data_IF_806067938137
#
_entry.id   IF_806067938137
#
_cell.length_a   1.000
_cell.length_b   1.000
_cell.length_c   1.000
_cell.angle_alpha   90.00
_cell.angle_beta   90.00
_cell.angle_gamma   90.00
#
_symmetry.space_group_name_H-M   'P 1'
#
loop_
_entity.id
_entity.type
_entity.pdbx_description
1 polymer ?
#
# COMPACT_ATOMS: atom_id res chain seq x y z
N UNK A 1 12.47 10.98 17.68
CA UNK A 1 13.45 9.52 18.18
C UNK A 1 14.33 8.66 17.01
N UNK A 2 15.14 7.97 17.09
CA UNK A 2 15.78 7.68 16.60
C UNK A 2 15.30 6.03 16.10
N UNK A 3 15.41 4.93 15.00
CA UNK A 3 14.59 3.46 15.34
C UNK A 3 14.92 2.51 14.26
N UNK A 4 15.57 1.57 14.63
CA UNK A 4 15.83 0.38 13.69
C UNK A 4 14.94 -0.82 13.60
N UNK A 5 15.16 -1.46 12.39
CA UNK A 5 14.67 -2.34 12.36
C UNK A 5 15.40 -3.67 12.01
N UNK A 6 14.49 -5.10 12.76
CA UNK A 6 14.88 -6.33 12.80
C UNK A 6 14.22 -7.39 12.07
N UNK A 7 14.50 -7.86 11.27
CA UNK A 7 13.55 -9.31 10.29
C UNK A 7 14.39 -10.22 10.38
N UNK A 8 13.64 -11.06 11.18
CA UNK A 8 14.03 -12.32 11.77
C UNK A 8 13.25 -13.40 10.68
N UNK A 9 14.10 -14.36 10.35
CA UNK A 9 13.72 -15.30 9.72
C UNK A 9 14.59 -16.11 8.32
N UNK A 10 14.97 -17.13 8.36
CA UNK A 10 16.39 -17.66 7.31
C UNK A 10 15.41 -18.09 6.25
N UNK A 11 13.77 -17.55 5.51
CA UNK A 11 13.22 -17.69 4.80
C UNK A 11 13.47 -16.32 4.21
N UNK A 12 13.85 -15.37 4.77
CA UNK A 12 13.96 -13.71 3.78
C UNK A 12 15.90 -13.95 3.59
N UNK A 13 16.57 -14.59 4.47
CA UNK A 13 17.93 -15.00 4.05
C UNK A 13 17.72 -15.42 3.11
N UNK A 14 17.46 -16.68 2.45
CA UNK A 14 17.24 -17.27 0.98
C UNK A 14 16.70 -16.75 -0.17
N UNK A 15 15.73 -15.51 0.33
CA UNK A 15 15.35 -14.87 -1.12
C UNK A 15 13.72 -15.51 -1.02
N UNK A 16 13.11 -16.76 -0.65
CA UNK A 16 12.49 -17.33 -0.40
C UNK A 16 10.76 -16.06 -0.19
N UNK A 17 10.87 -15.11 0.52
CA UNK A 17 9.92 -14.52 0.87
C UNK A 17 10.75 -13.34 0.78
N UNK A 18 10.11 -11.87 0.50
CA UNK A 18 10.28 -10.19 0.24
C UNK A 18 10.01 -10.22 1.44
N UNK A 19 10.99 -9.17 2.33
CA UNK A 19 10.90 -8.58 3.79
C UNK A 19 10.16 -7.32 3.13
N UNK A 20 8.70 -7.76 3.37
CA UNK A 20 7.77 -6.26 3.07
C UNK A 20 7.26 -5.62 4.26
N UNK A 21 7.17 -6.32 6.09
CA UNK A 21 7.77 -5.46 6.94
C UNK A 21 8.30 -4.45 7.28
N UNK A 22 9.58 -4.43 7.12
CA UNK A 22 10.75 -3.25 7.48
C UNK A 22 10.18 -1.94 6.00
N UNK A 23 9.79 -2.41 4.77
CA UNK A 23 9.39 -1.30 3.59
C UNK A 23 8.33 -0.79 4.70
N UNK A 24 7.01 -1.69 5.01
CA UNK A 24 6.12 -0.85 5.34
C UNK A 24 5.92 -0.01 6.60
N UNK A 25 6.51 -0.78 7.56
CA UNK A 25 7.05 -0.10 9.00
C UNK A 25 7.98 1.28 8.56
N UNK A 26 8.93 1.29 7.84
CA UNK A 26 9.08 2.36 7.55
C UNK A 26 8.39 3.33 6.79
N UNK A 27 7.56 3.52 6.36
CA UNK A 27 6.61 4.07 5.86
C UNK A 27 5.99 4.64 6.73
N UNK A 28 4.98 4.23 7.76
CA UNK A 28 4.03 4.30 8.50
C UNK A 28 5.19 4.98 9.55
N UNK A 29 5.88 4.64 10.00
CA UNK A 29 6.80 5.92 10.65
C UNK A 29 7.19 7.15 10.38
N UNK A 30 7.71 6.93 8.91
CA UNK A 30 8.04 8.47 8.39
C UNK A 30 7.28 9.39 8.79
N UNK A 31 5.56 9.29 8.84
CA UNK A 31 4.84 10.67 9.38
C UNK A 31 5.17 11.28 10.42
N UNK A 32 5.50 10.04 10.98
CA UNK A 32 6.22 11.03 12.77
C UNK A 32 7.09 11.49 12.48
N UNK A 33 7.88 11.85 11.35
CA UNK A 33 9.66 13.06 11.24
C UNK A 33 10.57 11.85 12.39
N UNK A 34 10.23 10.29 13.02
CA UNK A 34 11.08 9.32 13.25
C UNK A 34 12.39 9.19 12.02
N UNK A 35 13.69 8.91 12.70
CA UNK A 35 14.66 8.49 11.88
C UNK A 35 14.83 7.23 11.66
N UNK A 36 14.47 6.66 11.06
CA UNK A 36 15.17 5.03 10.65
C UNK A 36 16.41 4.68 10.47
N UNK A 37 17.46 4.54 11.72
CA UNK A 37 18.86 4.29 11.34
C UNK A 37 19.22 3.14 10.97
N UNK A 38 18.46 2.11 10.72
CA UNK A 38 19.35 0.39 10.26
C UNK A 38 17.65 0.21 10.04
N UNK A 39 18.24 -1.02 9.20
CA UNK A 39 17.36 -2.35 8.87
C UNK A 39 18.10 -3.51 8.68
N UNK A 40 18.27 -4.40 9.58
CA UNK A 40 18.52 -5.62 9.12
C UNK A 40 18.07 -6.75 9.12
N UNK A 41 18.44 -7.49 8.30
CA UNK A 41 17.83 -9.09 8.17
C UNK A 41 18.87 -10.19 8.99
N UNK A 42 17.97 -11.23 9.70
CA UNK A 42 18.87 -11.71 11.04
C UNK A 42 18.15 -13.18 10.87
N UNK A 43 19.05 -14.68 10.96
CA UNK A 43 18.75 -16.05 10.77
C UNK A 43 17.81 -16.43 12.08
N UNK A 44 17.05 -17.41 12.34
CA UNK A 44 16.57 -17.29 12.93
C UNK A 44 17.76 -18.24 14.59
N UNK A 45 18.67 -17.41 14.90
CA UNK A 45 19.74 -17.90 15.33
C UNK A 45 20.07 -16.48 16.58
N UNK A 46 19.84 -17.52 17.40
CA UNK A 46 19.84 -16.65 19.07
C UNK A 46 20.98 -15.35 19.08
N UNK A 47 22.20 -16.20 18.62
CA UNK A 47 23.63 -15.21 18.87
C UNK A 47 23.37 -14.03 17.78
N UNK A 48 22.74 -14.33 16.72
CA UNK A 48 22.62 -13.37 15.43
C UNK A 48 21.17 -12.37 15.97
N UNK A 49 20.56 -12.82 16.63
CA UNK A 49 19.51 -11.87 17.15
C UNK A 49 19.92 -10.90 18.44
N UNK A 50 20.87 -11.24 19.14
CA UNK A 50 21.20 -10.41 20.39
C UNK A 50 22.27 -9.70 19.81
N UNK A 51 23.34 -9.93 18.78
CA UNK A 51 24.23 -9.14 18.28
C UNK A 51 23.65 -7.96 17.31
N UNK A 52 22.02 -8.30 16.50
CA UNK A 52 21.91 -7.47 16.09
C UNK A 52 21.28 -6.15 17.13
N UNK A 53 20.33 -6.82 18.02
CA UNK A 53 20.09 -6.03 18.91
C UNK A 53 21.13 -4.69 19.52
N UNK A 54 22.25 -5.43 19.86
CA UNK A 54 23.03 -4.69 20.31
C UNK A 54 23.71 -3.81 19.36
N UNK A 55 23.95 -4.62 18.30
CA UNK A 55 24.01 -3.16 17.19
C UNK A 55 22.72 -1.97 16.79
N UNK A 56 21.72 -2.40 17.19
CA UNK A 56 20.37 -1.25 17.02
C UNK A 56 20.39 -0.72 18.13
N UNK A 57 20.43 -0.89 19.55
CA UNK A 57 20.76 0.09 20.52
C UNK A 57 22.00 0.72 20.80
N UNK A 58 22.77 0.97 20.24
CA UNK A 58 24.13 1.74 20.17
C UNK A 58 23.43 2.78 18.97
N UNK A 59 22.61 2.60 17.84
CA UNK A 59 22.01 3.94 17.10
C UNK A 59 21.01 4.53 17.44
N UNK A 60 20.13 3.74 18.18
CA UNK A 60 18.67 3.96 18.17
C UNK A 60 17.66 3.15 19.50
N UNK A 61 17.19 4.63 19.83
CA UNK A 61 16.58 4.53 21.21
C UNK A 61 15.52 3.62 21.07
N UNK A 62 14.43 2.90 19.65
CA UNK A 62 13.86 2.24 19.48
C UNK A 62 14.15 0.78 18.25
N UNK A 63 13.99 -0.01 18.83
CA UNK A 63 14.04 -1.04 17.92
C UNK A 63 12.98 -2.32 17.91
N UNK A 64 12.38 -2.11 16.59
CA UNK A 64 11.60 -2.99 16.05
C UNK A 64 11.50 -4.64 15.49
N UNK A 65 11.11 -5.63 16.19
CA UNK A 65 11.77 -6.86 15.56
C UNK A 65 10.53 -7.43 14.97
N UNK A 66 10.75 -7.75 14.16
CA UNK A 66 9.45 -8.47 13.24
C UNK A 66 9.99 -10.05 12.72
N UNK A 67 9.36 -11.44 13.25
CA UNK A 67 9.37 -12.32 13.27
C UNK A 67 10.07 -13.30 14.18
N UNK A 68 9.77 -14.97 13.76
CA UNK A 68 10.32 -15.95 14.96
C UNK A 68 9.37 -16.16 15.99
N UNK A 69 8.41 -15.40 16.58
CA UNK A 69 6.97 -14.94 17.30
C UNK A 69 6.13 -16.48 17.15
N UNK A 70 6.37 -17.19 15.95
CA UNK A 70 5.32 -18.36 16.17
C UNK A 70 5.46 -19.56 17.09
N UNK A 71 4.60 -20.61 17.05
CA UNK A 71 4.49 -21.13 18.03
C UNK A 71 5.21 -23.10 17.36
N UNK A 72 5.79 -22.56 16.26
CA UNK A 72 7.00 -23.93 15.73
C UNK A 72 8.74 -23.83 16.83
N UNK A 73 9.05 -24.81 16.29
CA UNK A 73 10.36 -25.08 17.25
C UNK A 73 11.42 -23.95 17.16
N UNK A 74 11.86 -23.21 15.33
CA UNK A 74 11.92 -22.52 14.53
C UNK A 74 11.94 -21.05 15.14
N UNK A 75 11.23 -20.91 15.97
CA UNK A 75 10.62 -19.55 16.56
C UNK A 75 10.96 -19.34 18.03
N UNK A 76 12.79 -18.99 17.90
CA UNK A 76 13.19 -18.98 18.86
C UNK A 76 13.13 -17.99 19.46
N UNK A 77 12.86 -16.44 18.92
CA UNK A 77 12.65 -15.08 18.94
C UNK A 77 12.53 -14.80 20.54
N UNK A 78 10.95 -15.27 20.99
CA UNK A 78 10.35 -15.21 22.62
C UNK A 78 11.77 -15.15 23.15
N UNK A 79 12.44 -17.15 23.25
CA UNK A 79 13.19 -17.26 24.37
C UNK A 79 14.28 -16.46 23.87
N UNK A 80 15.10 -16.29 22.77
CA UNK A 80 16.49 -15.21 22.43
C UNK A 80 16.22 -14.23 23.56
N UNK A 81 14.98 -13.42 23.25
CA UNK A 81 14.52 -12.17 23.78
C UNK A 81 14.27 -12.15 25.80
N UNK A 82 14.23 -13.36 26.48
CA UNK A 82 13.67 -13.52 27.38
C UNK A 82 15.29 -13.59 27.93
N UNK A 83 16.13 -14.36 27.43
CA UNK A 83 17.39 -14.65 27.57
C UNK A 83 18.58 -13.12 27.63
N UNK A 84 18.08 -12.52 26.83
CA UNK A 84 18.88 -11.52 26.68
C UNK A 84 18.31 -10.06 27.62
N UNK A 85 16.91 -10.19 27.58
CA UNK A 85 16.31 -9.20 29.18
C UNK A 85 16.73 -9.75 30.29
N UNK A 86 16.59 -10.54 30.32
CA UNK A 86 16.71 -11.48 31.72
C UNK A 86 15.31 -11.71 31.65
N UNK A 87 14.82 -12.64 33.15
CA UNK A 87 13.63 -13.18 33.32
C UNK A 87 13.98 -14.31 33.09
N UNK A 88 12.33 -15.10 33.30
CA UNK A 88 11.48 -16.23 33.00
C UNK A 88 10.15 -16.36 32.09
N UNK A 89 10.46 -17.48 31.33
CA UNK A 89 9.09 -17.91 31.09
C UNK A 89 7.89 -18.08 31.51
N UNK A 90 6.77 -17.62 31.51
CA UNK A 90 5.99 -17.84 32.83
C UNK A 90 4.60 -17.97 31.95
N UNK A 91 3.49 -18.46 32.26
CA UNK A 91 2.11 -18.59 31.83
C UNK A 91 1.46 -17.45 32.05
N UNK A 92 1.08 -16.99 30.99
CA UNK A 92 0.08 -15.69 31.40
C UNK A 92 -1.20 -16.29 30.62
N UNK A 93 -2.39 -16.18 31.80
CA UNK A 93 -3.77 -16.57 31.26
C UNK A 93 -4.32 -15.50 30.59
N UNK A 94 -4.11 -14.50 30.68
CA UNK A 94 -4.74 -13.17 29.78
C UNK A 94 -4.15 -13.40 28.30
N UNK A 95 -3.18 -13.87 27.96
CA UNK A 95 -2.73 -13.89 26.67
C UNK A 95 -3.30 -15.87 25.90
N UNK A 96 -3.30 -16.18 27.10
CA UNK A 96 -3.62 -17.80 26.41
C UNK A 96 -5.66 -17.58 26.53
N UNK A 97 -6.31 -16.63 27.07
CA UNK A 97 -7.64 -15.99 26.66
C UNK A 97 -7.74 -15.51 25.59
N UNK A 98 -6.51 -14.94 24.86
CA UNK A 98 -6.41 -14.30 23.84
C UNK A 98 -6.40 -15.55 22.38
N UNK A 99 -5.57 -16.15 22.99
CA UNK A 99 -5.42 -17.31 21.69
C UNK A 99 -6.37 -18.52 21.80
N UNK A 100 -7.30 -18.61 22.68
CA UNK A 100 -8.43 -19.16 22.74
C UNK A 100 -9.80 -18.40 21.73
N UNK A 101 -9.42 -17.18 21.84
CA UNK A 101 -10.25 -16.34 21.37
C UNK A 101 -10.58 -16.48 19.50
N UNK A 102 -8.82 -16.02 19.25
CA UNK A 102 -8.04 -15.85 18.05
C UNK A 102 -8.79 -17.68 17.33
N UNK A 103 -8.36 -18.71 17.79
CA UNK A 103 -8.65 -20.27 17.94
C UNK A 103 -10.07 -20.80 17.49
N UNK A 104 -11.01 -19.74 18.42
CA UNK A 104 -12.17 -20.16 18.11
C UNK A 104 -13.14 -19.32 16.98
N UNK A 105 -12.62 -17.69 16.51
CA UNK A 105 -13.07 -17.28 15.55
C UNK A 105 -12.59 -17.64 14.39
N UNK A 106 -11.51 -18.46 14.38
CA UNK A 106 -10.58 -19.10 12.92
C UNK A 106 -11.28 -20.49 12.90
N UNK A 107 -12.24 -20.91 13.48
CA UNK A 107 -12.64 -22.15 13.96
C UNK A 107 -11.58 -23.56 13.73
N UNK A 108 -10.54 -23.08 14.14
CA UNK A 108 -9.67 -24.29 14.59
C UNK A 108 -9.44 -24.95 15.74
N UNK A 109 -8.66 -25.93 16.25
CA UNK A 109 -8.72 -26.82 17.36
C UNK A 109 -7.35 -26.42 17.60
N UNK A 110 -7.63 -26.01 19.29
CA UNK A 110 -6.04 -25.42 20.09
C UNK A 110 -5.17 -27.01 20.27
N UNK A 111 -3.90 -26.36 19.71
CA UNK A 111 -2.92 -27.72 19.85
C UNK A 111 -2.21 -27.34 21.01
N UNK A 112 -1.16 -28.12 21.95
CA UNK A 112 -0.23 -27.67 22.52
C UNK A 112 0.66 -26.68 22.34
N UNK A 113 1.36 -26.68 20.95
CA UNK A 113 2.51 -25.68 20.15
C UNK A 113 1.75 -24.17 20.09
N UNK A 114 0.10 -24.35 19.70
CA UNK A 114 -0.61 -22.96 20.02
C UNK A 114 -0.84 -22.66 21.47
N UNK A 115 -0.86 -23.41 22.28
CA UNK A 115 -1.17 -23.24 24.02
C UNK A 115 -0.04 -22.72 24.38
N UNK A 116 0.88 -23.01 23.94
CA UNK A 116 2.42 -22.51 24.39
C UNK A 116 2.86 -21.22 24.33
N UNK A 117 1.77 -20.59 23.05
CA UNK A 117 1.91 -19.21 22.90
C UNK A 117 2.04 -18.05 24.36
N UNK A 118 1.06 -19.18 25.44
CA UNK A 118 0.46 -18.20 26.16
C UNK A 118 1.81 -18.62 27.60
N UNK A 119 2.64 -18.68 27.08
CA UNK A 119 4.22 -18.99 27.80
C UNK A 119 4.96 -17.42 27.22
N UNK A 120 5.38 -16.73 28.13
CA UNK A 120 5.75 -15.21 28.04
C UNK A 120 7.03 -14.72 28.80
N UNK A 121 7.52 -13.70 28.45
CA UNK A 121 8.44 -13.55 29.25
C UNK A 121 8.33 -12.38 30.46
N UNK A 122 8.89 -12.69 31.76
CA UNK A 122 8.63 -11.78 32.98
C UNK A 122 9.34 -10.90 32.77
N UNK A 123 10.03 -10.27 32.04
CA UNK A 123 10.77 -9.30 31.67
C UNK A 123 9.75 -8.57 30.85
N UNK A 124 9.01 -8.43 30.34
CA UNK A 124 8.46 -7.88 29.16
C UNK A 124 6.58 -7.19 29.68
N UNK A 125 6.24 -6.17 29.31
CA UNK A 125 4.71 -6.37 28.91
C UNK A 125 4.14 -6.55 27.55
N UNK A 126 3.34 -7.32 27.85
CA UNK A 126 2.33 -8.16 26.81
C UNK A 126 1.68 -7.34 25.98
N UNK A 127 1.54 -6.90 25.13
CA UNK A 127 0.66 -6.28 23.95
C UNK A 127 -0.30 -7.64 23.49
N UNK A 128 -1.40 -7.70 23.62
CA UNK A 128 -2.30 -8.62 23.20
C UNK A 128 -2.48 -8.39 21.48
N UNK A 129 -2.69 -9.68 20.98
CA UNK A 129 -2.76 -9.75 19.31
C UNK A 129 -3.84 -10.50 19.10
N UNK A 130 -5.37 -9.18 18.87
CA UNK A 130 -6.44 -9.76 18.81
C UNK A 130 -7.13 -10.27 17.51
N UNK A 131 -5.44 -10.43 16.30
CA UNK A 131 -5.84 -11.14 15.39
C UNK A 131 -4.76 -12.45 14.88
N UNK A 132 -3.66 -12.17 15.55
CA UNK A 132 -3.41 -13.75 15.79
C UNK A 132 -2.94 -14.12 17.18
N UNK A 133 -1.94 -15.38 17.23
CA UNK A 133 -1.90 -16.14 18.30
C UNK A 133 -0.83 -16.16 18.84
N UNK A 134 0.43 -14.80 18.51
CA UNK A 134 1.90 -14.53 18.97
C UNK A 134 1.50 -13.14 19.38
N UNK A 135 1.43 -13.73 20.58
CA UNK A 135 1.51 -12.18 21.28
C UNK A 135 2.63 -11.08 21.08
N UNK A 136 2.62 -9.89 21.42
CA UNK A 136 3.75 -8.92 21.02
C UNK A 136 4.76 -8.59 22.22
N UNK A 137 5.83 -8.47 22.46
CA UNK A 137 6.68 -8.39 23.54
C UNK A 137 7.25 -6.83 23.50
N UNK A 138 6.62 -6.24 24.72
CA UNK A 138 7.16 -5.09 24.87
C UNK A 138 8.36 -4.86 25.85
N UNK A 139 10.18 -4.58 25.54
CA UNK A 139 11.11 -5.06 26.28
C UNK A 139 11.23 -3.03 26.89
N UNK A 140 11.49 -2.84 27.82
CA UNK A 140 12.18 -1.42 28.27
C UNK A 140 13.55 -1.86 29.72
N UNK A 141 14.47 -0.92 28.48
CA UNK A 141 15.74 -1.65 29.61
C UNK A 141 16.36 -0.02 29.52
N UNK A 142 16.82 1.03 30.07
CA UNK A 142 17.90 1.83 30.17
C UNK A 142 17.35 2.94 29.24
N UNK A 143 16.07 3.18 29.29
CA UNK A 143 15.50 4.53 28.63
C UNK A 143 15.34 3.72 26.99
N UNK A 144 15.59 2.67 26.22
CA UNK A 144 15.12 2.09 25.00
C UNK A 144 14.57 1.12 25.36
N UNK A 145 14.03 0.72 24.10
CA UNK A 145 12.90 0.12 23.77
C UNK A 145 12.76 -0.84 22.32
N UNK A 146 12.64 -2.16 23.04
CA UNK A 146 12.20 -3.31 22.27
C UNK A 146 11.00 -3.78 21.94
N UNK A 147 10.45 -3.46 20.75
CA UNK A 147 8.99 -4.78 20.36
C UNK A 147 8.86 -5.22 19.54
N UNK A 148 9.04 -6.47 20.09
CA UNK A 148 8.97 -7.97 19.15
C UNK A 148 7.74 -8.28 18.62
N UNK A 149 7.29 -8.14 17.37
CA UNK A 149 6.41 -8.43 16.36
C UNK A 149 6.10 -9.88 16.02
N UNK A 150 4.99 -10.19 15.47
CA UNK A 150 4.70 -11.53 14.31
C UNK A 150 5.24 -10.97 13.29
N UNK A 151 5.74 -12.03 12.57
CA UNK A 151 6.10 -11.91 10.75
C UNK A 151 5.27 -11.85 9.76
N UNK A 152 4.10 -12.18 10.29
CA UNK A 152 2.58 -12.46 9.38
C UNK A 152 2.12 -11.08 9.62
N UNK A 153 2.55 -10.09 7.84
CA UNK A 153 2.39 -8.76 7.64
C UNK A 153 0.61 -8.46 7.70
N UNK A 154 -0.40 -9.03 7.89
CA UNK A 154 -1.39 -8.48 7.97
C UNK A 154 -1.48 -8.15 9.72
N UNK A 155 -1.05 -9.60 10.80
CA UNK A 155 -1.08 -9.46 11.91
C UNK A 155 0.11 -8.14 12.71
N UNK A 156 0.91 -7.70 11.73
CA UNK A 156 1.83 -6.79 12.05
C UNK A 156 1.19 -5.09 12.13
N UNK A 157 1.23 -5.02 11.02
CA UNK A 157 0.25 -3.64 10.55
C UNK A 157 -1.01 -3.38 11.29
N UNK A 158 -1.98 -4.00 11.61
CA UNK A 158 -2.83 -3.96 12.48
C UNK A 158 -2.12 -3.24 13.75
N UNK A 159 -1.53 -4.28 14.38
CA UNK A 159 -1.39 -3.88 16.00
C UNK A 159 -0.08 -2.85 15.92
N UNK A 160 0.65 -2.82 15.02
CA UNK A 160 1.43 -0.98 14.97
C UNK A 160 0.58 -0.03 14.38
N UNK A 161 -0.41 0.23 13.64
CA UNK A 161 -1.76 0.87 13.45
C UNK A 161 -1.89 1.19 14.27
N UNK A 162 -2.98 0.31 15.59
CA UNK A 162 -4.20 0.13 16.31
C UNK A 162 -3.46 0.62 17.76
N UNK A 163 -1.77 0.48 18.32
CA UNK A 163 -1.53 0.11 19.66
C UNK A 163 0.08 0.76 19.57
N UNK A 164 0.46 -0.13 18.68
CA UNK A 164 1.99 0.40 18.70
C UNK A 164 2.72 1.74 18.63
N UNK A 165 2.18 2.50 17.37
CA UNK A 165 2.70 3.66 17.03
C UNK A 165 1.63 4.58 18.01
N UNK A 166 0.31 4.93 18.36
CA UNK A 166 0.03 5.35 19.51
C UNK A 166 0.75 5.78 20.72
N UNK A 167 1.29 4.37 21.07
CA UNK A 167 2.12 4.04 22.71
C UNK A 167 3.33 4.54 22.56
N UNK A 168 4.53 4.50 21.22
CA UNK A 168 5.25 5.30 20.61
C UNK A 168 5.19 6.88 21.06
N UNK A 169 4.26 7.24 19.94
CA UNK A 169 3.87 8.74 19.96
C UNK A 169 3.23 9.20 21.64
N UNK A 170 2.87 8.70 22.32
CA UNK A 170 2.94 9.15 23.63
C UNK A 170 3.80 9.20 24.28
N UNK A 171 4.99 7.64 24.20
CA UNK A 171 6.44 7.74 24.95
C UNK A 171 6.98 8.97 24.24
N UNK A 172 6.91 9.10 23.09
CA UNK A 172 7.93 9.96 22.22
C UNK A 172 8.04 11.67 22.41
N UNK A 173 6.68 11.70 22.08
CA UNK A 173 5.88 13.40 21.92
C UNK A 173 4.88 13.51 23.04
N UNK A 174 5.48 13.98 24.36
CA UNK A 174 4.33 14.23 25.63
C UNK A 174 3.67 15.20 25.13
N UNK A 175 4.68 16.36 24.29
CA UNK A 175 4.14 17.81 24.19
C UNK A 175 4.22 18.10 22.72
N UNK A 176 4.08 17.55 21.62
CA UNK A 176 4.48 17.70 20.37
C UNK A 176 3.05 17.15 19.61
N UNK A 177 2.45 18.28 18.89
CA UNK A 177 1.15 18.24 18.12
C UNK A 177 2.11 17.37 16.81
N UNK A 178 1.71 16.47 15.90
CA UNK A 178 2.04 16.05 15.04
C UNK A 178 0.52 16.13 13.61
N UNK A 179 1.01 16.84 12.83
CA UNK A 179 -0.54 16.43 11.60
C UNK A 179 0.55 16.20 10.43
N UNK A 180 -0.22 15.72 9.59
CA UNK A 180 0.14 14.95 8.35
C UNK A 180 -1.12 15.62 7.19
N UNK A 181 -0.74 15.34 5.78
CA UNK A 181 -1.85 15.79 4.58
C UNK A 181 -0.80 15.14 3.63
N UNK A 182 -1.47 14.24 2.59
CA UNK A 182 -0.98 13.63 1.20
C UNK A 182 -1.88 13.73 0.52
N UNK A 183 -1.49 14.43 -0.53
CA UNK A 183 -2.23 14.88 -1.82
C UNK A 183 -1.32 14.07 -2.76
N UNK A 184 -2.76 13.00 -4.00
CA UNK A 184 -2.19 12.78 -4.95
C UNK A 184 -1.89 13.37 -6.03
N UNK A 185 -1.44 13.35 -6.67
CA UNK A 185 -0.51 13.87 -7.74
C UNK A 185 -0.19 13.15 -8.98
N UNK A 186 -0.99 13.47 -10.17
CA UNK A 186 -0.89 13.15 -11.82
C UNK A 186 -0.38 13.89 -12.54
N UNK A 187 0.20 12.65 -14.34
CA UNK A 187 0.51 13.77 -14.93
C UNK A 187 1.81 14.36 -14.89
N UNK A 188 2.33 14.72 -14.06
CA UNK A 188 3.85 15.37 -13.75
C UNK A 188 4.72 14.65 -13.28
N UNK A 189 6.08 14.37 -13.81
CA UNK A 189 7.11 13.68 -13.62
C UNK A 189 7.67 14.25 -12.15
N UNK A 190 8.46 13.68 -11.62
CA UNK A 190 8.54 14.06 -10.16
C UNK A 190 9.79 15.34 -9.99
N UNK A 191 10.68 15.32 -10.86
CA UNK A 191 11.91 16.04 -11.11
C UNK A 191 11.15 17.65 -11.62
N UNK A 192 10.28 17.52 -11.82
CA UNK A 192 9.14 19.00 -12.89
C UNK A 192 8.77 19.13 -11.63
N UNK A 193 7.83 18.39 -11.03
CA UNK A 193 6.81 18.77 -9.65
C UNK A 193 7.85 19.66 -8.49
N UNK A 194 8.73 19.14 -7.95
CA UNK A 194 10.15 19.36 -7.43
C UNK A 194 10.65 20.35 -7.86
N UNK A 195 11.11 20.55 -8.68
CA UNK A 195 11.68 22.10 -9.67
C UNK A 195 10.61 22.96 -9.28
N UNK A 196 8.95 22.71 -9.78
CA UNK A 196 8.18 23.89 -9.98
C UNK A 196 7.99 24.15 -8.00
N UNK A 197 8.30 23.25 -6.85
CA UNK A 197 7.86 23.54 -5.46
C UNK A 197 8.91 23.79 -4.70
N UNK A 198 10.03 24.41 -5.61
CA UNK A 198 11.47 24.26 -4.54
C UNK A 198 12.05 25.64 -4.04
N UNK A 199 10.92 26.79 -4.73
CA UNK A 199 10.43 27.91 -3.36
C UNK A 199 9.61 27.45 -2.46
N UNK A 200 8.21 27.06 -3.03
CA UNK A 200 7.47 26.51 -2.07
C UNK A 200 8.06 25.70 -0.82
N UNK A 201 8.89 25.10 -0.88
CA UNK A 201 10.10 24.05 0.11
C UNK A 201 10.85 25.38 1.24
N UNK A 202 11.35 25.99 0.62
CA UNK A 202 12.17 27.03 1.05
C UNK A 202 11.62 27.89 1.98
N UNK A 203 10.59 28.59 2.34
CA UNK A 203 9.48 29.53 2.48
C UNK A 203 8.42 27.94 4.16
N UNK A 204 8.71 27.08 3.88
CA UNK A 204 8.48 26.26 5.27
C UNK A 204 9.28 26.14 6.26
N UNK A 205 8.09 26.45 7.51
CA UNK A 205 8.62 26.17 9.17
C UNK A 205 9.90 24.86 8.95
N UNK A 206 11.09 25.39 9.93
CA UNK A 206 11.30 24.20 10.55
C UNK A 206 11.10 22.88 10.90
N UNK A 207 9.71 23.56 11.74
CA UNK A 207 9.26 22.06 11.94
C UNK A 207 7.79 20.84 11.01
N UNK A 208 8.21 21.86 9.44
CA UNK A 208 7.30 21.17 8.05
C UNK A 208 8.22 21.04 7.52
N UNK A 209 7.89 19.87 6.89
CA UNK A 209 9.04 19.37 5.48
C UNK A 209 7.91 18.67 4.03
N UNK A 210 8.01 18.47 3.06
CA UNK A 210 7.22 18.17 2.16
C UNK A 210 8.25 16.82 1.66
N UNK A 211 7.55 15.61 1.68
CA UNK A 211 7.58 14.47 0.85
C UNK A 211 7.30 14.06 -0.35
N UNK A 212 8.18 13.79 -1.36
CA UNK A 212 7.41 13.20 -2.82
C UNK A 212 7.90 11.52 -2.60
N UNK A 213 7.01 10.49 -2.78
CA UNK A 213 6.80 9.19 -2.95
C UNK A 213 5.92 8.63 -3.86
N UNK A 214 7.26 8.57 -4.92
CA UNK A 214 6.52 8.15 -6.25
C UNK A 214 5.82 6.60 -6.71
N UNK A 215 5.07 6.77 -7.28
CA UNK A 215 4.72 5.58 -7.18
C UNK A 215 4.50 5.28 -8.64
N UNK A 216 4.02 4.25 -9.48
CA UNK A 216 3.94 3.96 -11.22
C UNK A 216 2.64 4.41 -11.52
N UNK A 217 2.84 5.98 -12.13
CA UNK A 217 1.53 6.79 -12.88
C UNK A 217 0.96 7.73 -11.65
N UNK A 218 1.67 7.91 -10.84
CA UNK A 218 1.46 8.93 -9.53
C UNK A 218 2.37 9.39 -8.35
N UNK A 219 2.32 10.66 -8.00
CA UNK A 219 2.98 11.18 -7.00
C UNK A 219 2.19 11.17 -5.98
N UNK A 220 2.47 10.32 -4.70
CA UNK A 220 1.65 11.42 -3.21
C UNK A 220 3.35 12.33 -3.01
N UNK A 221 2.65 13.41 -2.45
CA UNK A 221 2.77 14.59 -1.70
C UNK A 221 2.72 14.21 -0.34
N UNK A 222 3.61 14.24 0.62
CA UNK A 222 3.24 14.54 1.99
C UNK A 222 3.79 15.41 2.65
N UNK A 223 3.13 16.46 3.32
CA UNK A 223 2.85 17.44 4.07
C UNK A 223 3.32 17.40 5.19
N UNK A 224 4.12 16.97 6.11
CA UNK A 224 4.16 16.80 7.79
C UNK A 224 4.74 18.01 8.57
N UNK A 225 4.30 18.28 9.41
CA UNK A 225 4.63 19.39 10.55
C UNK A 225 4.59 18.80 12.02
N UNK A 226 5.24 18.73 12.78
CA UNK A 226 5.46 18.88 14.51
C UNK A 226 5.77 20.12 15.12
N UNK A 227 4.79 20.54 15.55
CA UNK A 227 5.29 21.36 16.95
C UNK A 227 4.19 21.45 18.29
N UNK A 228 4.65 22.03 19.36
CA UNK A 228 4.15 22.34 20.20
C UNK A 228 2.89 22.72 20.42
N UNK A 229 2.79 24.08 19.43
CA UNK A 229 1.25 24.59 19.54
C UNK A 229 0.41 24.09 18.25
N UNK A 230 -0.55 23.18 18.76
CA UNK A 230 -1.44 22.47 18.04
C UNK A 230 -2.24 23.86 16.69
N UNK A 231 -2.76 24.77 17.29
CA UNK A 231 -3.34 25.61 16.84
C UNK A 231 -2.38 26.22 15.78
N UNK A 232 -1.15 26.69 16.14
CA UNK A 232 -0.16 27.32 15.09
C UNK A 232 -0.03 26.13 13.79
N UNK A 233 -0.20 25.01 14.35
CA UNK A 233 0.54 23.62 13.27
C UNK A 233 -0.67 23.62 12.46
N UNK A 234 -1.84 23.67 13.13
CA UNK A 234 -3.38 23.93 11.91
C UNK A 234 -3.35 25.04 11.18
N UNK A 235 -3.14 25.93 11.75
CA UNK A 235 -2.94 27.51 10.56
C UNK A 235 -1.96 27.18 9.46
N UNK A 236 -0.86 26.51 10.08
CA UNK A 236 0.07 26.43 9.17
C UNK A 236 -0.14 24.97 7.63
N UNK A 237 -0.83 24.24 8.32
CA UNK A 237 -1.03 23.36 7.20
C UNK A 237 -1.87 23.11 6.54
N UNK A 238 -2.83 24.40 6.72
CA UNK A 238 -4.10 24.80 6.28
C UNK A 238 -3.60 25.48 5.15
N UNK A 239 -2.69 26.94 5.30
CA UNK A 239 -1.96 27.98 4.58
C UNK A 239 -1.18 27.12 3.75
N UNK A 240 -0.43 26.36 4.09
CA UNK A 240 0.66 25.42 2.64
C UNK A 240 -0.25 24.54 2.06
N UNK A 241 -1.19 23.69 2.64
CA UNK A 241 -1.97 22.86 1.61
C UNK A 241 -2.80 23.96 0.64
N UNK A 242 -3.36 24.96 0.98
CA UNK A 242 -4.02 25.73 -0.22
C UNK A 242 -2.64 26.41 -0.97
N UNK A 243 -1.89 26.57 -0.47
CA UNK A 243 -0.31 27.04 -1.52
C UNK A 243 -0.12 26.14 -2.38
N UNK A 244 -0.08 24.43 -1.91
CA UNK A 244 0.05 23.10 -2.80
C UNK A 244 -0.68 23.22 -4.21
N UNK A 245 -1.86 23.65 -3.58
CA UNK A 245 -3.40 23.32 -4.22
C UNK A 245 -2.77 24.81 -5.65
N UNK A 246 -2.70 25.51 -5.41
CA UNK A 246 -2.41 26.57 -6.05
C UNK A 246 -0.94 26.56 -7.50
N UNK A 247 -0.52 26.13 -6.80
CA UNK A 247 0.97 25.83 -7.38
C UNK A 247 0.98 24.68 -8.23
N UNK A 248 0.05 23.82 -7.83
CA UNK A 248 -0.02 22.21 -8.61
C UNK A 248 -1.44 22.49 -9.70
N UNK A 249 -2.40 22.79 -9.20
CA UNK A 249 -3.63 23.14 -9.49
C UNK A 249 -4.16 21.63 -10.03
N UNK A 250 -4.74 21.36 -11.18
CA UNK A 250 -5.59 20.35 -11.14
C UNK A 250 -4.98 18.64 -11.56
N UNK A 251 -3.72 18.62 -11.08
CA UNK A 251 -3.17 17.66 -11.02
C UNK A 251 -3.16 17.08 -9.92
N UNK A 252 -3.44 17.73 -8.31
CA UNK A 252 -3.91 17.18 -7.69
C UNK A 252 -5.35 16.63 -7.34
N UNK A 253 -5.30 15.38 -7.78
CA UNK A 253 -7.07 15.04 -7.88
C UNK A 253 -7.67 14.15 -6.09
N UNK A 254 -6.64 14.56 -5.34
CA UNK A 254 -7.18 14.04 -3.88
C UNK A 254 -6.25 14.38 -2.41
N UNK A 255 -6.65 14.75 -1.79
CA UNK A 255 -6.22 15.23 -0.38
C UNK A 255 -6.30 13.78 0.40
N UNK A 256 -6.39 13.01 0.37
CA UNK A 256 -6.15 11.65 1.18
C UNK A 256 -5.20 10.77 0.70
N UNK A 257 -4.27 10.21 1.17
CA UNK A 257 -3.61 8.93 0.71
C UNK A 257 -4.66 7.50 0.64
N UNK A 258 -5.46 7.53 -0.17
CA UNK A 258 -5.61 6.66 -1.29
C UNK A 258 -5.62 6.20 -2.86
N UNK A 259 -5.87 4.93 -2.76
CA UNK A 259 -5.42 3.88 -3.95
C UNK A 259 -6.60 4.84 -5.27
N UNK A 260 -5.98 5.09 -6.86
CA UNK A 260 -6.57 5.11 -7.79
C UNK A 260 -8.37 4.89 -7.72
N UNK A 261 -8.22 3.44 -7.63
CA UNK A 261 -9.31 2.40 -7.62
C UNK A 261 -10.45 3.43 -6.60
N UNK A 262 -9.83 3.80 -5.54
CA UNK A 262 -10.48 4.13 -4.24
C UNK A 262 -11.05 5.75 -4.45
N UNK A 263 -10.13 6.23 -5.11
CA UNK A 263 -10.74 7.77 -5.62
C UNK A 263 -11.56 7.98 -6.31
N UNK A 264 -11.80 7.21 -7.94
CA UNK A 264 -12.77 6.50 -8.71
C UNK A 264 -13.93 6.12 -8.14
N UNK A 265 -13.60 5.12 -7.09
CA UNK A 265 -15.21 4.47 -6.54
C UNK A 265 -15.77 6.18 -5.61
N UNK A 266 -15.24 6.73 -4.78
CA UNK A 266 -15.62 8.08 -4.64
C UNK A 266 -16.54 8.62 -5.41
N UNK A 267 -15.91 9.07 -6.47
CA UNK A 267 -16.16 9.88 -7.38
C UNK A 267 -17.66 9.55 -8.05
N UNK A 268 -17.54 7.77 -8.04
CA UNK A 268 -18.84 7.70 -8.81
C UNK A 268 -20.01 7.65 -8.30
N UNK A 269 -19.48 7.55 -6.91
CA UNK A 269 -20.85 7.48 -6.02
C UNK A 269 -21.46 8.66 -5.92
N UNK A 270 -20.19 9.58 -5.82
CA UNK A 270 -20.90 11.60 -5.53
C UNK A 270 -21.75 11.80 -6.94
N UNK A 271 -21.60 11.03 -8.11
CA UNK A 271 -22.39 10.83 -8.82
C UNK A 271 -23.42 10.20 -9.60
N UNK A 272 -23.41 9.36 -8.21
CA UNK A 272 -24.48 8.22 -8.75
C UNK A 272 -23.86 7.51 -9.57
N UNK A 273 -23.06 7.10 -10.60
CA UNK A 273 -22.94 6.40 -11.81
C UNK A 273 -22.25 5.28 -11.40
N UNK A 274 -22.26 4.15 -12.57
CA UNK A 274 -21.91 3.13 -12.44
C UNK A 274 -20.87 3.16 -13.41
N UNK A 275 -19.89 1.73 -13.71
CA UNK A 275 -19.01 1.41 -14.11
C UNK A 275 -18.84 -0.25 -14.52
N UNK A 276 -18.17 -0.22 -15.19
CA UNK A 276 -17.70 -1.11 -15.92
C UNK A 276 -16.44 -1.60 -16.70
N UNK A 277 -15.53 -2.82 -16.77
CA UNK A 277 -14.34 -3.26 -17.67
C UNK A 277 -14.39 -3.60 -18.56
N UNK A 278 -13.74 -3.54 -19.84
CA UNK A 278 -13.27 -4.46 -21.11
C UNK A 278 -11.93 -4.52 -20.49
N UNK A 279 -11.82 -5.59 -20.64
CA UNK A 279 -9.70 -6.16 -20.98
C UNK A 279 -9.40 -6.91 -21.39
N UNK A 280 -8.55 -6.87 -22.29
CA UNK A 280 -7.74 -7.41 -23.20
C UNK A 280 -6.04 -7.67 -22.28
N UNK A 281 -5.21 -7.02 -22.87
CA UNK A 281 -3.86 -7.00 -22.01
C UNK A 281 -3.87 -6.82 -20.11
N UNK A 282 -4.66 -6.04 -19.91
CA UNK A 282 -4.47 -5.65 -18.35
C UNK A 282 -5.47 -7.22 -17.73
N UNK A 283 -5.94 -8.15 -18.50
CA UNK A 283 -6.18 -9.71 -18.17
C UNK A 283 -7.09 -9.72 -17.05
N UNK A 284 -7.73 -8.58 -16.36
CA UNK A 284 -9.07 -8.49 -15.27
C UNK A 284 -8.65 -7.82 -13.65
N UNK A 285 -7.26 -7.04 -14.31
CA UNK A 285 -6.54 -6.13 -13.43
C UNK A 285 -7.21 -5.23 -13.02
N UNK A 286 -7.85 -4.40 -13.76
CA UNK A 286 -8.59 -2.91 -13.72
C UNK A 286 -9.93 -3.31 -12.56
N UNK A 287 -10.52 -4.86 -12.72
CA UNK A 287 -11.54 -5.22 -12.36
C UNK A 287 -11.12 -5.61 -10.81
N UNK A 288 -10.09 -6.29 -10.72
CA UNK A 288 -9.25 -6.65 -9.49
C UNK A 288 -9.00 -5.49 -8.64
N UNK A 289 -8.66 -4.27 -9.26
CA UNK A 289 -7.61 -3.19 -8.62
C UNK A 289 -9.52 -2.47 -7.79
N UNK A 290 -10.51 -2.23 -8.69
CA UNK A 290 -11.74 -1.82 -7.96
C UNK A 290 -12.39 -2.32 -7.25
N UNK A 291 -12.28 -4.15 -7.22
CA UNK A 291 -13.26 -4.78 -6.40
C UNK A 291 -11.95 -4.95 -5.07
N UNK A 292 -11.04 -4.71 -5.29
CA UNK A 292 -10.45 -4.42 -3.82
C UNK A 292 -10.65 -3.46 -2.75
N UNK A 293 -11.77 -2.62 -3.22
CA UNK A 293 -12.14 -1.63 -2.30
C UNK A 293 -13.41 -2.27 -1.99
N UNK A 294 -13.80 -1.99 -0.53
CA UNK A 294 -14.61 -2.21 0.21
C UNK A 294 -16.03 -1.83 -0.07
N UNK A 295 -17.27 -2.30 -1.01
CA UNK A 295 -18.20 -1.45 -0.91
C UNK A 295 -18.70 -1.18 -2.72
N UNK A 296 -17.44 -1.42 -2.89
CA UNK A 296 -17.22 -1.28 -4.98
C UNK A 296 -18.30 -2.01 -5.32
N UNK A 297 -19.35 -2.65 -5.05
CA UNK A 297 -20.29 -3.13 -5.68
C UNK A 297 -21.38 -2.37 -5.57
N UNK A 298 -21.56 -1.34 -5.19
CA UNK A 298 -22.55 -0.02 -5.32
C UNK A 298 -22.28 0.63 -6.72
N UNK A 299 -20.98 0.47 -7.17
CA UNK A 299 -20.50 1.57 -8.38
C UNK A 299 -20.04 0.28 -9.58
N UNK A 300 -19.44 -0.67 -9.28
CA UNK A 300 -19.26 -1.40 -10.01
C UNK A 300 -20.14 -3.09 -10.33
N UNK A 301 -20.09 -2.56 -11.67
CA UNK A 301 -20.72 -4.27 -12.38
C UNK A 301 -20.52 -5.19 -12.87
N UNK A 302 -19.27 -5.13 -13.32
CA UNK A 302 -18.37 -6.08 -13.98
C UNK A 302 -17.15 -5.84 -14.52
N UNK A 303 -16.84 -6.50 -15.20
CA UNK A 303 -15.88 -6.71 -16.08
C UNK A 303 -15.94 -8.07 -17.15
N UNK A 304 -15.34 -7.57 -18.61
CA UNK A 304 -15.53 -8.72 -19.72
C UNK A 304 -13.99 -8.88 -20.02
N UNK A 305 -13.30 -9.34 -19.35
CA UNK A 305 -11.88 -10.22 -19.66
C UNK A 305 -12.14 -10.95 -21.49
N UNK A 306 -12.01 -10.14 -22.75
CA UNK A 306 -12.05 -10.30 -23.85
C UNK A 306 -10.63 -10.60 -24.11
N UNK A 307 -10.02 -11.51 -23.69
CA UNK A 307 -8.81 -11.76 -24.27
C UNK A 307 -8.81 -12.50 -25.52
N UNK A 308 -9.62 -13.52 -26.52
CA UNK A 308 -9.56 -13.55 -27.35
C UNK A 308 -10.41 -13.02 -28.43
N UNK A 309 -10.34 -12.98 -29.91
CA UNK A 309 -10.78 -11.56 -30.23
C UNK A 309 -12.47 -11.82 -30.29
N UNK A 310 -12.82 -13.26 -30.75
CA UNK A 310 -14.52 -14.11 -30.50
C UNK A 310 -14.96 -13.22 -29.53
N UNK A 311 -14.49 -12.99 -28.19
CA UNK A 311 -15.00 -12.31 -26.96
C UNK A 311 -15.46 -11.02 -27.58
N UNK A 312 -14.62 -10.22 -27.87
CA UNK A 312 -14.46 -9.03 -28.48
C UNK A 312 -15.63 -8.55 -29.37
N UNK A 313 -15.51 -9.67 -30.35
CA UNK A 313 -16.92 -9.27 -31.51
C UNK A 313 -17.88 -10.08 -31.25
N UNK A 314 -18.49 -11.16 -30.18
CA UNK A 314 -19.59 -12.31 -29.35
C UNK A 314 -20.00 -11.21 -28.58
N UNK A 315 -19.44 -10.55 -28.05
CA UNK A 315 -19.80 -9.97 -26.64
C UNK A 315 -19.82 -8.63 -26.29
N UNK A 316 -18.87 -8.29 -26.79
CA UNK A 316 -18.43 -6.32 -26.64
C UNK A 316 -18.97 -5.90 -28.43
N UNK A 317 -19.37 -6.64 -29.24
CA UNK A 317 -19.76 -6.07 -30.24
C UNK A 317 -18.96 -5.59 -31.22
N UNK A 318 -17.52 -5.57 -31.12
CA UNK A 318 -16.08 -5.15 -31.99
C UNK A 318 -16.50 -5.39 -33.03
N UNK A 319 -16.76 -4.66 -34.27
CA UNK A 319 -16.46 -5.18 -35.61
C UNK A 319 -15.09 -6.26 -35.81
N UNK A 320 -15.62 -7.24 -36.74
CA UNK A 320 -14.15 -8.17 -37.32
C UNK A 320 -13.93 -7.36 -38.37
N UNK A 321 -14.50 -7.14 -38.98
CA UNK A 321 -13.67 -5.81 -40.15
C UNK A 321 -12.66 -5.20 -39.66
N UNK A 322 -13.15 -4.16 -38.44
CA UNK A 322 -11.82 -3.20 -38.32
C UNK A 322 -11.07 -3.78 -37.48
N UNK A 323 -11.03 -5.21 -37.15
CA UNK A 323 -10.04 -5.92 -36.53
C UNK A 323 -9.24 -6.22 -36.90
N UNK A 324 -9.37 -6.55 -38.38
CA UNK A 324 -9.04 -7.27 -39.78
C UNK A 324 -8.16 -5.87 -40.95
N UNK A 325 -8.88 -4.52 -40.19
CA UNK A 325 -7.99 -3.41 -41.41
C UNK A 325 -7.01 -2.97 -39.87
N UNK A 326 -7.44 -2.84 -39.20
CA UNK A 326 -6.59 -1.91 -37.69
C UNK A 326 -5.70 -2.55 -37.25
N UNK A 327 -5.78 -3.98 -37.15
CA UNK A 327 -5.31 -4.87 -35.61
C UNK A 327 -6.35 -5.08 -34.52
N UNK A 328 -5.95 -6.05 -33.69
CA UNK A 328 -7.12 -5.82 -32.59
C UNK A 328 -6.02 -4.84 -31.55
N UNK A 329 -4.87 -4.59 -31.67
CA UNK A 329 -4.25 -3.47 -30.70
C UNK A 329 -4.81 -1.89 -31.61
N UNK A 330 -6.03 -1.34 -31.37
CA UNK A 330 -6.27 0.07 -32.53
C UNK A 330 -7.39 0.63 -31.73
N UNK A 331 -7.02 2.08 -31.67
CA UNK A 331 -8.43 2.91 -31.28
C UNK A 331 -9.57 2.36 -32.00
N UNK A 332 -10.08 2.43 -33.30
CA UNK A 332 -11.41 1.75 -33.84
C UNK A 332 -11.80 0.84 -32.28
N UNK A 333 -11.69 -0.61 -32.18
CA UNK A 333 -11.36 -1.56 -31.39
C UNK A 333 -11.31 -1.05 -30.50
N UNK A 334 -10.51 -0.48 -29.25
CA UNK A 334 -10.92 -0.22 -27.68
C UNK A 334 -12.11 0.98 -27.22
N UNK A 335 -12.39 1.64 -28.49
CA UNK A 335 -13.56 2.50 -28.51
C UNK A 335 -15.13 1.39 -28.67
N UNK A 336 -15.23 0.49 -29.29
CA UNK A 336 -15.80 -0.48 -29.58
C UNK A 336 -16.38 -1.23 -28.48
N UNK A 337 -15.03 -1.59 -27.51
CA UNK A 337 -15.00 -2.35 -26.35
C UNK A 337 -15.08 -1.54 -25.14
N UNK A 338 -14.99 -0.54 -25.54
CA UNK A 338 -15.81 0.70 -24.36
C UNK A 338 -17.27 0.33 -24.48
N UNK A 339 -17.44 0.82 -25.63
CA UNK A 339 -19.04 1.07 -25.52
C UNK A 339 -19.49 -0.20 -25.31
N UNK A 340 -18.91 -1.18 -26.23
CA UNK A 340 -19.85 -2.75 -25.57
C UNK A 340 -19.95 -3.36 -24.35
N UNK A 341 -19.02 -3.31 -23.17
CA UNK A 341 -18.95 -3.09 -22.02
C UNK A 341 -20.17 -2.49 -21.49
N UNK A 342 -20.28 -1.33 -21.47
CA UNK A 342 -21.27 -0.24 -21.47
C UNK A 342 -22.45 -0.49 -21.58
N UNK A 343 -22.56 -0.79 -22.83
CA UNK A 343 -24.27 -2.10 -23.21
C UNK A 343 -24.49 -3.00 -22.52
N UNK A 344 -23.68 -3.88 -22.75
CA UNK A 344 -23.44 -5.51 -21.82
C UNK A 344 -23.99 -5.30 -20.22
N UNK A 345 -23.14 -4.32 -19.61
CA UNK A 345 -23.08 -4.24 -18.21
C UNK A 345 -24.18 -3.25 -17.49
N UNK A 346 -24.90 -2.46 -18.56
CA UNK A 346 -25.60 -1.53 -18.56
C UNK A 346 -25.52 -0.48 -17.52
N UNK A 347 -24.08 -0.02 -17.97
CA UNK A 347 -23.27 1.15 -17.12
C UNK A 347 -23.34 2.33 -17.31
N UNK A 348 -22.74 3.59 -16.39
CA UNK A 348 -22.59 4.91 -17.63
C UNK A 348 -21.45 4.83 -17.87
N UNK A 349 -20.51 4.41 -17.08
CA UNK A 349 -18.78 4.79 -16.87
C UNK A 349 -18.69 3.10 -17.71
N UNK A 350 -17.63 3.31 -18.47
CA UNK A 350 -16.50 2.31 -18.43
C UNK A 350 -15.10 2.26 -18.72
N UNK A 351 -14.15 1.41 -19.02
CA UNK A 351 -12.75 1.18 -19.27
C UNK A 351 -12.84 0.45 -20.14
N UNK A 352 -11.89 0.22 -21.15
CA UNK A 352 -11.14 -0.78 -21.93
C UNK A 352 -9.67 -0.35 -22.41
N UNK A 353 -9.20 -1.53 -22.33
CA UNK A 353 -7.61 -1.76 -22.86
C UNK A 353 -7.14 -2.92 -23.72
N UNK A 354 -6.75 -2.58 -24.58
CA UNK A 354 -6.14 -3.84 -25.92
C UNK A 354 -4.91 -3.25 -26.37
N UNK A 355 -3.76 -4.30 -26.00
CA UNK A 355 -2.61 -3.91 -26.27
C UNK A 355 -1.65 -5.40 -26.42
N UNK A 356 -0.10 -4.96 -26.08
CA UNK A 356 0.59 -5.80 -26.04
C UNK A 356 1.57 -5.83 -24.96
N UNK A 357 1.31 -6.69 -24.18
CA UNK A 357 2.23 -6.70 -22.41
C UNK A 357 3.43 -7.01 -22.95
N UNK A 358 3.75 -7.86 -23.59
CA UNK A 358 5.25 -9.06 -23.59
C UNK A 358 4.80 -10.28 -22.57
N UNK A 359 5.98 -10.95 -23.08
CA UNK A 359 7.22 -10.53 -23.90
C UNK A 359 7.06 -10.85 -25.63
N UNK A 360 6.49 -11.31 -25.45
CA UNK A 360 6.47 -11.38 -27.47
C UNK A 360 5.31 -10.81 -27.59
N UNK A 361 5.06 -10.88 -29.22
CA UNK A 361 3.42 -9.95 -29.63
C UNK A 361 3.37 -8.62 -29.97
N UNK A 362 5.29 -8.40 -30.50
CA UNK A 362 5.34 -7.34 -31.24
C UNK A 362 5.01 -7.04 -32.39
N UNK A 363 4.54 -6.34 -33.08
CA UNK A 363 4.32 -5.88 -34.58
C UNK A 363 4.68 -4.83 -34.90
N UNK A 364 4.39 -5.18 -36.77
CA UNK A 364 5.41 -3.65 -37.69
C UNK A 364 4.76 -2.51 -36.54
N UNK A 365 5.62 -1.49 -36.10
CA UNK A 365 4.73 -0.31 -35.29
C UNK A 365 4.36 -0.44 -34.55
N UNK A 366 3.87 -1.64 -33.45
CA UNK A 366 3.67 -1.96 -32.19
C UNK A 366 4.25 -2.52 -31.24
N UNK A 367 5.38 -1.97 -31.10
CA UNK A 367 6.33 -2.84 -30.11
C UNK A 367 5.21 -3.34 -28.87
N UNK A 368 6.36 -4.02 -28.24
CA UNK A 368 5.78 -4.38 -26.91
C UNK A 368 5.86 -3.33 -26.28
N UNK A 369 4.72 -3.24 -24.81
CA UNK A 369 4.37 -2.26 -24.06
C UNK A 369 3.24 -1.62 -24.95
N UNK A 370 2.94 -1.42 -26.82
CA UNK A 370 1.87 -0.49 -27.00
C UNK A 370 0.77 -1.27 -26.34
N UNK A 371 -0.05 -0.22 -26.08
CA UNK A 371 -1.11 -0.33 -25.28
C UNK A 371 -2.81 0.74 -25.66
N UNK A 372 -3.53 0.64 -26.54
CA UNK A 372 -5.03 1.49 -26.31
C UNK A 372 -5.37 1.14 -25.70
N UNK A 373 -5.84 2.29 -25.00
CA UNK A 373 -6.56 2.43 -23.50
C UNK A 373 -8.21 3.38 -23.86
N UNK A 374 -8.94 2.96 -23.89
CA UNK A 374 -10.73 3.79 -24.06
C UNK A 374 -11.29 3.79 -22.73
N UNK A 375 -11.45 5.32 -21.97
CA UNK A 375 -12.32 5.96 -21.22
C UNK A 375 -14.04 6.45 -21.70
N UNK A 376 -14.81 5.66 -20.87
CA UNK A 376 -16.30 6.52 -21.26
C UNK A 376 -16.69 6.82 -20.16
N UNK A 377 -17.46 8.74 -20.18
CA UNK A 377 -18.70 8.36 -19.33
C UNK A 377 -19.38 9.14 -19.68
N UNK A 378 -20.85 8.59 -19.49
CA UNK A 378 -21.88 9.40 -20.64
C UNK A 378 -22.18 8.71 -22.10
N UNK A 379 -21.85 9.93 -22.38
CA UNK A 379 -21.58 10.27 -23.62
C UNK A 379 -20.34 10.53 -24.59
N UNK A 380 -19.33 11.14 -23.63
CA UNK A 380 -17.90 11.36 -23.98
C UNK A 380 -16.96 10.01 -24.02
N UNK A 381 -16.68 9.84 -24.83
CA UNK A 381 -15.58 8.54 -25.10
C UNK A 381 -14.46 9.63 -25.81
N UNK A 382 -12.99 9.06 -24.73
CA UNK A 382 -11.72 9.02 -24.87
C UNK A 382 -10.56 8.29 -25.33
N UNK A 383 -10.03 7.81 -25.91
CA UNK A 383 -9.25 7.14 -26.22
C UNK A 383 -7.44 7.54 -26.67
N UNK A 384 -6.47 6.76 -26.22
CA UNK A 384 -5.07 7.21 -26.48
C UNK A 384 -4.27 6.22 -26.33
N UNK A 385 -2.89 5.96 -27.37
CA UNK A 385 -2.11 5.11 -27.19
C UNK A 385 -1.32 5.20 -26.52
N UNK A 386 -0.80 4.34 -25.74
CA UNK A 386 0.73 4.94 -24.93
C UNK A 386 1.55 3.66 -25.20
N UNK A 387 2.43 3.78 -24.68
CA UNK A 387 4.01 2.51 -24.75
C UNK A 387 4.78 2.85 -23.17
N UNK A 388 4.41 1.91 -22.80
CA UNK A 388 4.85 1.47 -21.64
C UNK A 388 6.22 0.77 -21.17
N UNK A 389 7.25 0.98 -20.72
CA UNK A 389 8.82 0.56 -20.80
C UNK A 389 8.34 -0.60 -19.73
N UNK A 390 8.85 -1.70 -20.09
CA UNK A 390 9.03 -2.66 -18.89
C UNK A 390 8.90 -4.09 -19.16
N UNK A 391 8.42 -5.10 -18.12
CA UNK A 391 7.95 -6.25 -18.16
C UNK A 391 6.52 -6.36 -18.04
N UNK A 392 5.95 -7.48 -18.39
CA UNK A 392 4.97 -7.89 -18.72
C UNK A 392 3.63 -7.45 -17.82
N UNK A 393 4.44 -7.38 -16.15
CA UNK A 393 3.52 -6.76 -15.19
C UNK A 393 3.48 -5.73 -15.08
N UNK A 394 4.89 -4.42 -14.93
CA UNK A 394 4.60 -3.47 -15.12
C UNK A 394 3.80 -2.94 -16.43
N UNK A 395 4.06 -3.39 -17.53
CA UNK A 395 2.66 -3.18 -18.43
C UNK A 395 1.65 -3.27 -18.08
N UNK A 396 1.20 -4.13 -17.29
CA UNK A 396 -0.54 -4.58 -17.01
C UNK A 396 -0.98 -3.50 -16.03
N UNK A 397 0.26 -3.07 -15.08
CA UNK A 397 -0.54 -2.20 -13.80
C UNK A 397 -0.69 -0.61 -14.28
N UNK A 398 0.46 -0.12 -15.15
CA UNK A 398 0.40 1.37 -16.14
C UNK A 398 -0.57 1.33 -16.72
N UNK A 399 -1.32 0.46 -17.65
CA UNK A 399 -2.33 0.07 -18.42
C UNK A 399 -3.63 0.55 -17.42
N UNK A 400 -3.94 -0.41 -16.33
CA UNK A 400 -4.46 -0.01 -15.67
C UNK A 400 -4.77 1.32 -14.29
N UNK A 401 -3.82 1.88 -14.28
CA UNK A 401 -3.28 3.21 -13.73
C UNK A 401 -3.95 4.50 -15.07
N UNK A 402 -3.51 4.00 -15.70
CA UNK A 402 -3.99 4.60 -16.81
C UNK A 402 -5.21 5.03 -17.34
N UNK A 403 -6.09 4.01 -17.00
CA UNK A 403 -7.32 3.96 -17.38
C UNK A 403 -8.22 4.26 -16.13
N UNK A 404 -8.03 4.17 -15.12
CA UNK A 404 -8.56 4.47 -14.16
C UNK A 404 -8.68 6.30 -14.34
N UNK A 405 -7.30 6.87 -14.20
CA UNK A 405 -7.12 8.14 -14.86
C UNK A 405 -8.01 8.64 -15.43
N UNK A 406 -7.82 8.29 -16.47
CA UNK A 406 -8.51 8.81 -18.26
C UNK A 406 -10.26 9.11 -17.98
N UNK A 407 -10.56 8.09 -16.70
CA UNK A 407 -12.15 7.96 -16.32
C UNK A 407 -12.44 8.99 -15.63
N UNK A 408 -11.09 9.21 -14.32
CA UNK A 408 -11.23 9.98 -13.53
C UNK A 408 -11.20 11.71 -14.00
N UNK A 409 -10.69 11.99 -14.93
CA UNK A 409 -10.20 13.30 -16.28
C UNK A 409 -12.11 13.22 -16.54
N UNK A 410 -12.44 12.59 -17.24
CA UNK A 410 -13.80 12.73 -17.32
C UNK A 410 -15.26 12.85 -16.78
N UNK A 411 -14.44 12.26 -15.31
CA UNK A 411 -15.56 12.19 -14.05
C UNK A 411 -15.55 14.18 -13.59
N UNK A 412 -14.34 14.53 -13.89
CA UNK A 412 -14.14 16.34 -13.30
C UNK A 412 -14.63 17.72 -13.97
N UNK A 413 -14.26 16.65 -15.54
CA UNK A 413 -15.49 17.79 -16.46
C UNK A 413 -16.96 17.56 -17.05
#
# INVERSE_FOLDING_TARGET
MKYSIIAIGDELLIGQVTDTNSGWIAREMSVYGWELQKVQVVPDNADAIKKAIDIAFEESDVVLATGGLGPTKDDITKTTLCDYFGGELIFDDVTLANVLEVVEKRHLKLNEYTRNQAYVPSSCEVVQNEVGTAPILWFEKDEKVLVSMPGVPFEMQHMMKKVLIPKLVKKTHDNMHLQYRTFIVIDIIESLLAMQLDDFEKELPEYMHLAYLPTPGLIRLRLTGACEDESLLSADMDKFSAKLHELVGDKIICDEDMPLAQILGKKLLEKGMTVASAESCTGGNIAHEITRIAGSSSYFKGSVVSYANEVKINVLNVSSADIDVHGVVSEPVVQQMVSGVCKVMNTDCAISTSGIAGPGGAEPGKPVGTVWIAAKAADNVVSQCFHFPGDRERVINRATNEGIKMLLKLLND
#
